data_IF_320088260100
#
_entry.id   IF_320088260100
#
_cell.length_a   1.000
_cell.length_b   1.000
_cell.length_c   1.000
_cell.angle_alpha   90.00
_cell.angle_beta   90.00
_cell.angle_gamma   90.00
#
_symmetry.space_group_name_H-M   'P 1'
#
loop_
_entity.id
_entity.type
_entity.pdbx_description
1 polymer ?
#
# COMPACT_ATOMS: atom_id res chain seq x y z
N UNK A 1 -22.01 10.01 1.47
CA UNK A 1 -21.29 8.68 1.73
C UNK A 1 -19.62 9.40 1.42
N UNK A 2 -19.21 10.50 1.09
CA UNK A 2 -18.07 10.74 1.42
C UNK A 2 -17.94 11.12 2.71
N UNK A 3 -18.86 12.18 3.12
CA UNK A 3 -18.84 12.64 4.75
C UNK A 3 -18.72 11.43 5.61
N UNK A 4 -19.75 10.45 5.27
CA UNK A 4 -20.23 9.20 6.65
C UNK A 4 -18.46 8.20 6.41
N UNK A 5 -17.91 8.23 5.18
CA UNK A 5 -16.35 7.65 4.93
C UNK A 5 -15.45 8.51 6.25
N UNK A 6 -15.31 9.65 6.08
CA UNK A 6 -14.62 10.57 6.67
C UNK A 6 -15.05 10.36 8.29
N UNK A 7 -16.01 10.38 8.68
CA UNK A 7 -16.95 10.38 10.28
C UNK A 7 -16.12 9.21 10.46
N UNK A 8 -16.26 7.72 9.98
CA UNK A 8 -15.73 6.30 9.98
C UNK A 8 -14.09 6.58 10.41
N UNK A 9 -13.81 6.89 9.52
CA UNK A 9 -12.29 6.80 9.55
C UNK A 9 -11.92 7.76 10.75
N UNK A 10 -12.19 8.81 11.05
CA UNK A 10 -11.70 9.78 12.13
C UNK A 10 -11.99 8.87 13.43
N UNK A 11 -13.22 8.74 13.39
CA UNK A 11 -13.93 8.18 14.65
C UNK A 11 -12.96 6.80 14.92
N UNK A 12 -12.79 5.69 14.04
CA UNK A 12 -11.91 4.91 14.27
C UNK A 12 -10.73 5.00 14.67
N UNK A 13 -10.24 6.16 14.46
CA UNK A 13 -8.94 6.53 14.52
C UNK A 13 -8.94 7.11 16.20
N UNK A 14 -9.59 7.58 16.64
CA UNK A 14 -9.75 8.33 17.95
C UNK A 14 -10.31 7.44 18.72
N UNK A 15 -10.27 6.30 18.45
CA UNK A 15 -11.12 4.81 19.29
C UNK A 15 -9.63 4.04 19.43
N UNK A 16 -8.91 3.68 18.66
CA UNK A 16 -7.55 3.09 18.22
C UNK A 16 -6.40 3.46 19.23
N UNK A 17 -6.23 5.04 19.12
CA UNK A 17 -5.70 5.65 19.56
C UNK A 17 -6.01 5.95 21.16
N UNK A 18 -6.82 5.93 21.46
CA UNK A 18 -7.66 5.88 22.80
C UNK A 18 -7.22 4.39 23.15
N UNK A 19 -7.52 3.40 22.77
CA UNK A 19 -7.37 2.11 23.25
C UNK A 19 -5.78 1.89 23.76
N UNK A 20 -5.27 1.82 22.68
CA UNK A 20 -3.52 1.43 22.37
C UNK A 20 -2.55 2.36 22.91
N UNK A 21 -3.42 3.41 24.08
CA UNK A 21 -2.52 4.06 24.80
C UNK A 21 -0.97 4.07 25.45
N UNK A 22 -2.10 3.12 26.58
CA UNK A 22 -1.30 2.08 27.48
C UNK A 22 0.22 1.75 26.82
N UNK A 23 0.11 0.81 25.43
CA UNK A 23 1.06 0.43 24.80
C UNK A 23 1.91 1.33 24.13
N UNK A 24 1.66 2.30 24.06
CA UNK A 24 2.38 3.47 23.04
C UNK A 24 2.46 3.19 21.71
N UNK A 25 1.14 2.70 21.57
CA UNK A 25 1.03 2.76 19.85
C UNK A 25 -0.37 3.45 19.49
N UNK A 26 -0.44 3.54 18.27
CA UNK A 26 -1.09 4.61 17.99
C UNK A 26 -1.91 4.10 16.26
N UNK A 27 -3.26 4.81 15.72
CA UNK A 27 -3.95 4.24 14.78
C UNK A 27 -2.76 3.80 13.97
N UNK A 28 -2.00 4.72 13.11
CA UNK A 28 -1.02 4.60 12.25
C UNK A 28 -0.11 3.12 12.06
N UNK A 29 0.29 2.36 13.40
CA UNK A 29 1.25 1.37 13.22
C UNK A 29 0.32 0.36 13.41
N UNK A 30 -1.06 0.17 13.94
CA UNK A 30 -1.45 -0.51 14.31
C UNK A 30 -1.94 -1.56 12.68
N UNK A 31 -2.23 -1.51 11.69
CA UNK A 31 -2.29 -2.39 10.46
C UNK A 31 -1.17 -2.88 9.66
N UNK A 32 0.05 -2.10 10.33
CA UNK A 32 1.30 -2.67 9.66
C UNK A 32 1.93 -3.58 10.58
N UNK A 33 1.49 -3.43 12.17
CA UNK A 33 2.08 -4.57 13.12
C UNK A 33 1.58 -6.06 13.09
N UNK A 34 -0.03 -5.62 12.40
CA UNK A 34 -0.90 -6.79 12.42
C UNK A 34 -0.20 -7.57 11.13
N UNK A 35 -0.19 -6.68 10.09
CA UNK A 35 0.13 -7.37 8.79
C UNK A 35 1.46 -7.93 9.35
N UNK A 36 2.40 -7.50 9.79
CA UNK A 36 3.96 -8.03 10.52
C UNK A 36 3.31 -9.43 11.36
N UNK A 37 2.61 -9.29 11.91
CA UNK A 37 2.39 -10.41 12.69
C UNK A 37 1.76 -11.49 12.12
N UNK A 38 0.93 -11.76 11.30
CA UNK A 38 0.05 -12.94 10.07
C UNK A 38 1.06 -13.22 9.35
N UNK A 39 2.01 -11.98 8.60
CA UNK A 39 3.33 -12.61 7.57
C UNK A 39 4.75 -12.63 8.10
N UNK A 40 4.85 -13.17 9.26
CA UNK A 40 6.48 -12.76 9.80
C UNK A 40 7.46 -13.33 8.55
N UNK A 41 8.32 -12.08 8.06
CA UNK A 41 9.63 -12.13 7.16
C UNK A 41 8.96 -11.33 6.02
N UNK A 42 7.84 -10.54 6.35
CA UNK A 42 7.02 -9.77 5.12
C UNK A 42 8.34 -8.42 5.02
N UNK A 43 8.71 -8.12 3.86
CA UNK A 43 9.60 -6.82 3.26
C UNK A 43 8.33 -5.11 3.61
N UNK A 44 9.12 -4.42 3.77
CA UNK A 44 8.84 -3.20 3.08
C UNK A 44 7.93 -2.85 2.20
N UNK A 45 8.43 -3.32 0.60
CA UNK A 45 8.20 -3.32 0.17
C UNK A 45 6.25 -4.03 0.02
N UNK A 46 6.51 -4.89 0.56
CA UNK A 46 5.40 -5.69 0.39
C UNK A 46 3.97 -5.56 1.12
N UNK A 47 4.70 -4.78 2.35
CA UNK A 47 3.57 -4.42 3.07
C UNK A 47 2.87 -2.92 2.29
N UNK A 48 3.72 -2.02 1.81
CA UNK A 48 3.49 -1.03 0.74
C UNK A 48 2.43 -1.17 -0.52
N UNK A 49 2.89 -2.83 -0.71
CA UNK A 49 2.04 -3.30 -2.14
C UNK A 49 0.54 -3.53 -1.41
N UNK A 50 0.53 -4.31 -0.29
CA UNK A 50 -0.78 -4.69 0.33
C UNK A 50 -1.33 -3.94 0.85
N UNK A 51 -1.02 -3.14 2.10
CA UNK A 51 -1.36 -1.73 2.52
C UNK A 51 -2.04 -0.75 1.39
N UNK A 52 -1.66 -0.06 0.27
CA UNK A 52 -1.19 1.04 -0.35
C UNK A 52 -0.95 2.41 0.23
N UNK A 53 0.29 1.79 1.00
CA UNK A 53 0.69 3.37 1.97
C UNK A 53 1.57 3.51 0.37
N UNK A 54 2.37 5.13 1.15
CA UNK A 54 3.37 5.56 0.58
C UNK A 54 4.64 5.21 1.04
N UNK A 55 5.57 4.81 0.65
CA UNK A 55 6.70 4.19 1.28
C UNK A 55 7.75 4.42 2.39
N UNK A 56 7.27 6.21 2.27
CA UNK A 56 7.67 7.08 3.65
C UNK A 56 7.20 6.89 4.89
N UNK A 57 5.56 6.62 4.74
CA UNK A 57 4.74 6.53 5.38
C UNK A 57 4.79 4.90 6.74
N UNK A 58 5.24 3.89 5.24
CA UNK A 58 5.54 2.64 6.24
C UNK A 58 6.54 2.66 6.77
N UNK A 59 7.80 3.27 6.09
CA UNK A 59 8.93 2.67 6.86
C UNK A 59 9.38 3.61 8.21
N UNK A 60 8.77 5.35 8.11
CA UNK A 60 8.24 5.42 9.29
C UNK A 60 7.34 4.91 10.17
N UNK A 61 6.50 4.27 10.45
CA UNK A 61 5.78 3.34 11.36
C UNK A 61 6.85 2.52 11.77
N UNK A 62 7.28 1.49 10.97
CA UNK A 62 8.10 0.43 10.98
C UNK A 62 9.05 0.88 11.83
N UNK A 63 9.93 1.96 11.56
CA UNK A 63 10.89 2.69 12.82
C UNK A 63 10.75 2.62 14.12
N UNK A 64 9.29 3.44 13.84
CA UNK A 64 8.70 3.57 15.39
C UNK A 64 8.59 2.62 15.95
N UNK A 65 7.76 1.12 15.95
CA UNK A 65 7.35 0.03 15.83
C UNK A 65 8.91 -0.62 16.34
N UNK A 66 9.74 -0.73 15.90
CA UNK A 66 11.24 -1.22 15.82
C UNK A 66 11.88 -0.33 17.37
N UNK A 67 11.83 0.71 17.71
CA UNK A 67 11.97 1.74 18.42
C UNK A 67 11.07 1.53 19.88
N UNK A 68 10.02 1.02 19.58
CA UNK A 68 8.78 0.90 20.54
C UNK A 68 9.28 -0.69 20.87
N UNK A 69 9.82 -1.53 20.56
CA UNK A 69 10.24 -2.61 20.83
C UNK A 69 9.35 -3.88 20.03
N UNK A 70 8.47 -3.51 19.19
CA UNK A 70 7.14 -4.43 18.75
C UNK A 70 7.77 -5.20 17.15
N UNK A 71 8.64 -4.73 16.72
CA UNK A 71 9.26 -5.38 15.83
C UNK A 71 10.54 -5.63 15.13
N UNK A 72 11.18 -6.49 14.95
CA UNK A 72 12.57 -6.20 14.42
C UNK A 72 12.74 -6.27 13.22
N UNK A 73 13.63 -5.57 12.73
CA UNK A 73 14.07 -5.51 11.62
C UNK A 73 15.26 -6.45 11.14
N UNK A 74 15.62 -7.44 10.60
CA UNK A 74 16.73 -8.05 9.21
C UNK A 74 16.78 -8.11 8.66
N UNK A 75 18.52 -8.61 8.01
CA UNK A 75 18.51 -8.56 7.02
C UNK A 75 18.07 -9.94 6.06
N UNK A 76 17.78 -10.09 5.09
CA UNK A 76 17.26 -11.33 4.76
C UNK A 76 18.60 -12.15 4.46
N UNK A 77 18.62 -13.49 4.21
CA UNK A 77 19.49 -14.71 4.38
C UNK A 77 19.62 -14.50 2.99
N UNK A 78 18.86 -14.64 2.19
CA UNK A 78 18.71 -14.68 0.42
C UNK A 78 19.18 -13.09 -0.44
N UNK A 79 18.69 -12.39 0.28
CA UNK A 79 19.16 -10.75 -0.34
C UNK A 79 19.67 -10.00 0.49
N UNK A 80 21.23 -9.70 0.77
CA UNK A 80 21.76 -8.67 1.57
C UNK A 80 21.46 -7.25 2.16
N UNK A 81 20.79 -6.91 0.73
CA UNK A 81 19.66 -5.77 0.28
C UNK A 81 18.02 -5.34 0.98
N UNK A 82 18.20 -6.84 1.05
CA UNK A 82 15.97 -6.73 1.33
C UNK A 82 16.11 -6.77 2.93
N UNK A 83 15.28 -5.92 3.29
CA UNK A 83 14.90 -6.05 4.58
C UNK A 83 13.68 -6.76 4.93
N UNK A 84 14.06 -8.00 6.22
CA UNK A 84 12.02 -8.83 6.73
C UNK A 84 12.36 -8.59 8.39
N UNK A 85 10.67 -8.16 8.14
CA UNK A 85 10.39 -7.94 9.72
C UNK A 85 9.12 -8.96 10.29
N UNK A 86 9.76 -8.78 11.68
CA UNK A 86 9.43 -9.61 12.13
C UNK A 86 9.04 -8.99 13.53
N UNK A 87 7.68 -9.69 14.44
CA UNK A 87 7.23 -9.78 15.95
C UNK A 87 8.19 -9.90 16.69
N UNK A 88 7.91 -9.47 17.59
CA UNK A 88 8.88 -9.65 19.12
C UNK A 88 8.07 -10.44 19.75
N UNK A 89 8.79 -10.50 21.06
CA UNK A 89 7.96 -11.09 22.34
C UNK A 89 6.89 -10.30 22.73
N UNK A 90 7.51 -9.05 22.70
CA UNK A 90 6.35 -8.01 23.04
C UNK A 90 5.29 -7.83 22.48
N UNK A 91 5.10 -8.07 21.17
CA UNK A 91 3.96 -7.99 20.16
C UNK A 91 3.58 -9.30 20.75
N UNK A 92 3.83 -10.46 21.13
CA UNK A 92 3.47 -11.93 21.08
C UNK A 92 2.46 -11.77 22.71
N UNK A 93 2.73 -10.71 23.39
CA UNK A 93 2.35 -10.70 24.83
C UNK A 93 1.56 -10.22 24.78
N UNK A 94 1.22 -8.80 23.63
CA UNK A 94 0.11 -7.97 23.51
C UNK A 94 -0.84 -8.30 22.38
N UNK A 95 -0.66 -9.48 21.91
CA UNK A 95 -1.21 -9.74 20.35
C UNK A 95 -2.89 -9.79 20.86
N UNK A 96 -2.98 -10.61 21.63
CA UNK A 96 -4.55 -11.03 22.07
C UNK A 96 -5.46 -10.09 22.48
N UNK A 97 -4.35 -8.43 23.52
CA UNK A 97 -5.06 -7.49 23.63
C UNK A 97 -5.74 -6.59 22.49
N UNK A 98 -4.47 -6.35 21.71
CA UNK A 98 -5.18 -5.68 20.49
C UNK A 98 -5.67 -6.21 19.87
N UNK A 99 -6.54 -7.85 19.56
CA UNK A 99 -7.28 -8.33 18.68
C UNK A 99 -8.29 -8.18 19.58
N UNK A 100 -8.43 -8.19 20.88
CA UNK A 100 -9.84 -8.04 21.99
C UNK A 100 -10.41 -6.40 21.45
N UNK A 101 -9.50 -5.61 21.33
CA UNK A 101 -10.02 -4.11 21.08
C UNK A 101 -10.53 -4.16 19.83
N UNK A 102 -9.96 -4.40 18.86
CA UNK A 102 -10.26 -4.71 17.09
C UNK A 102 -11.79 -5.22 17.23
N UNK A 103 -11.90 -6.95 17.99
CA UNK A 103 -13.53 -7.04 17.67
C UNK A 103 -14.60 -6.40 18.42
N UNK A 104 -13.89 -5.73 19.60
CA UNK A 104 -15.06 -4.93 20.45
C UNK A 104 -15.34 -3.75 19.72
N UNK A 105 -14.42 -2.87 18.91
CA UNK A 105 -15.05 -1.81 17.55
C UNK A 105 -15.80 -2.08 16.90
N UNK A 106 -15.47 -3.30 16.07
CA UNK A 106 -16.26 -4.37 15.06
C UNK A 106 -17.27 -4.53 15.61
N UNK A 107 -17.38 -4.94 16.65
CA UNK A 107 -18.66 -5.51 17.42
C UNK A 107 -19.69 -3.68 17.71
N UNK A 108 -18.77 -3.24 18.26
CA UNK A 108 -19.85 -1.83 18.55
C UNK A 108 -20.33 -1.04 17.46
N UNK A 109 -19.88 -0.77 15.98
CA UNK A 109 -19.82 -0.35 15.01
C UNK A 109 -20.80 -1.03 14.34
N UNK A 110 -20.59 -2.36 14.20
CA UNK A 110 -21.70 -3.38 14.08
C UNK A 110 -23.42 -3.71 14.52
N UNK A 111 -23.34 -3.34 15.71
CA UNK A 111 -24.80 -4.25 17.20
C UNK A 111 -25.52 -3.90 16.32
N UNK A 112 -25.82 -3.39 15.64
CA UNK A 112 -27.84 -3.25 15.10
C UNK A 112 -27.37 -3.94 13.54
N UNK A 113 -26.22 -4.41 12.92
CA UNK A 113 -26.51 -5.27 11.66
C UNK A 113 -26.31 -6.97 12.24
N UNK A 114 -27.17 -7.81 11.47
CA UNK A 114 -27.15 -8.88 11.50
C UNK A 114 -26.00 -9.91 10.74
N UNK A 115 -25.76 -10.84 10.77
CA UNK A 115 -24.72 -11.62 10.35
C UNK A 115 -24.11 -11.26 8.84
N UNK A 116 -25.89 -12.17 8.19
CA UNK A 116 -25.84 -11.80 6.40
C UNK A 116 -25.45 -10.58 6.25
N UNK A 117 -26.04 -9.18 7.01
CA UNK A 117 -25.72 -7.86 6.42
C UNK A 117 -24.14 -7.02 7.14
N UNK A 118 -23.63 -7.94 7.45
CA UNK A 118 -21.88 -7.53 8.00
C UNK A 118 -21.54 -8.38 6.75
N UNK A 119 -21.70 -9.66 6.45
CA UNK A 119 -21.42 -10.43 5.35
C UNK A 119 -21.34 -9.65 3.88
N UNK A 120 -22.37 -9.25 3.55
CA UNK A 120 -22.95 -8.45 2.37
C UNK A 120 -22.03 -7.04 2.72
N UNK A 121 -22.05 -6.06 3.11
CA UNK A 121 -21.36 -5.02 4.01
C UNK A 121 -19.52 -5.54 3.89
N UNK A 122 -19.07 -6.34 4.10
CA UNK A 122 -17.83 -6.20 4.00
C UNK A 122 -17.03 -6.77 2.50
N UNK A 123 -18.10 -7.59 2.02
CA UNK A 123 -17.85 -7.88 0.56
C UNK A 123 -17.97 -6.51 -0.39
N UNK A 124 -18.72 -5.79 -0.02
CA UNK A 124 -19.03 -4.42 -0.85
C UNK A 124 -17.80 -3.70 -0.45
N UNK A 125 -17.85 -3.44 0.75
CA UNK A 125 -16.58 -2.39 1.37
C UNK A 125 -14.95 -2.88 0.78
N UNK A 126 -14.37 -4.01 0.41
CA UNK A 126 -13.72 -4.54 0.25
C UNK A 126 -13.93 -4.59 -1.44
N UNK A 127 -14.62 -4.81 -2.13
CA UNK A 127 -14.58 -4.25 -3.97
C UNK A 127 -14.32 -3.08 -4.27
N UNK A 128 -15.10 -2.10 -3.47
CA UNK A 128 -15.10 -0.25 -3.24
C UNK A 128 -13.65 -0.30 -2.91
N UNK A 129 -13.14 -0.69 -2.03
CA UNK A 129 -11.66 -0.24 -1.65
C UNK A 129 -10.66 -0.63 -3.18
N UNK A 130 -11.08 -1.55 -3.34
CA UNK A 130 -9.73 -2.12 -4.57
C UNK A 130 -9.68 -1.51 -6.34
N UNK A 131 -11.11 -1.13 -6.17
CA UNK A 131 -11.18 -0.09 -7.10
C UNK A 131 -10.80 1.42 -7.11
N UNK A 132 -10.85 1.83 -5.77
CA UNK A 132 -10.71 2.61 -5.36
C UNK A 132 -9.72 2.99 -5.57
N UNK A 133 -8.38 2.47 -5.04
CA UNK A 133 -6.81 2.17 -4.88
C UNK A 133 -6.50 1.61 -6.36
N UNK A 134 -6.74 0.94 -7.31
CA UNK A 134 -6.65 0.91 -8.49
C UNK A 134 -6.39 1.89 -9.71
N UNK A 135 -8.02 2.39 -9.09
CA UNK A 135 -8.41 3.81 -9.93
C UNK A 135 -6.94 5.20 -9.44
N UNK A 136 -6.65 4.83 -8.41
CA UNK A 136 -5.67 6.11 -8.09
C UNK A 136 -4.47 6.11 -8.13
N UNK A 137 -4.38 4.53 -8.18
CA UNK A 137 -2.85 4.21 -8.94
C UNK A 137 -2.63 4.67 -10.47
N UNK A 138 -4.01 4.17 -10.94
CA UNK A 138 -4.09 5.02 -12.70
C UNK A 138 -3.76 5.84 -13.05
N UNK A 139 -3.87 6.80 -11.84
CA UNK A 139 -3.66 8.39 -12.04
C UNK A 139 -2.32 8.96 -11.95
N UNK A 140 -1.55 7.79 -10.88
CA UNK A 140 -0.47 7.93 -10.67
C UNK A 140 0.75 7.56 -11.66
N UNK A 141 -0.05 6.73 -13.12
CA UNK A 141 0.54 6.46 -14.45
C UNK A 141 0.33 7.73 -15.23
N UNK A 142 1.11 8.88 -14.86
CA UNK A 142 1.22 9.73 -15.97
C UNK A 142 1.83 9.28 -17.44
N UNK A 143 1.61 9.02 -18.05
CA UNK A 143 2.31 8.24 -19.53
C UNK A 143 2.28 9.93 -20.30
N UNK A 144 3.77 10.09 -20.05
CA UNK A 144 4.37 11.46 -20.56
C UNK A 144 4.63 10.77 -21.94
N UNK A 145 3.82 12.02 -22.93
CA UNK A 145 4.04 11.30 -24.39
C UNK A 145 5.15 12.75 -24.70
N UNK A 146 6.28 12.18 -25.16
CA UNK A 146 7.41 13.07 -26.19
C UNK A 146 7.52 13.40 -26.71
N UNK A 147 6.65 12.46 -28.00
CA UNK A 147 6.59 12.62 -29.36
C UNK A 147 5.44 11.93 -30.15
N UNK A 148 4.97 12.81 -30.96
CA UNK A 148 4.02 12.59 -31.87
C UNK A 148 4.96 12.30 -32.68
N UNK A 149 4.57 11.23 -33.81
CA UNK A 149 4.65 11.43 -35.81
C UNK A 149 3.48 11.46 -36.33
N UNK A 150 3.15 11.71 -36.67
CA UNK A 150 1.38 12.30 -37.16
C UNK A 150 1.42 10.89 -38.54
N UNK A 151 2.24 11.33 -39.24
CA UNK A 151 2.27 10.15 -40.28
C UNK A 151 3.39 9.31 -40.19
N UNK A 152 3.47 8.10 -40.27
CA UNK A 152 4.05 6.84 -40.15
C UNK A 152 3.59 5.56 -41.61
N UNK A 153 4.66 5.58 -42.59
CA UNK A 153 4.49 4.47 -43.66
C UNK A 153 5.49 3.70 -43.27
N UNK A 154 5.64 3.69 -42.40
CA UNK A 154 6.80 2.37 -42.19
C UNK A 154 6.66 1.40 -40.91
N UNK A 155 5.38 1.95 -39.90
CA UNK A 155 5.86 1.59 -38.78
C UNK A 155 4.43 0.24 -38.79
N UNK A 156 3.63 0.36 -39.56
CA UNK A 156 2.21 -0.49 -39.96
C UNK A 156 1.74 -0.40 -41.12
N UNK A 157 3.12 -1.35 -41.94
CA UNK A 157 2.28 -1.27 -43.68
C UNK A 157 1.65 -2.62 -43.54
N UNK A 158 0.65 -2.15 -44.58
CA UNK A 158 0.10 -1.23 -45.33
C UNK A 158 -0.71 -0.24 -44.78
N UNK A 159 -0.75 0.33 -43.97
CA UNK A 159 -2.01 1.20 -43.06
C UNK A 159 -0.70 2.62 -42.31
N UNK A 160 -1.92 3.30 -43.21
CA UNK A 160 -1.48 4.79 -42.40
C UNK A 160 -1.70 5.06 -40.70
N UNK A 161 -0.90 4.75 -40.35
CA UNK A 161 -0.34 5.09 -39.00
C UNK A 161 0.49 6.42 -38.14
N UNK A 162 0.28 6.94 -37.01
CA UNK A 162 0.59 7.21 -36.09
C UNK A 162 1.24 6.86 -35.05
N UNK A 163 2.52 7.28 -34.49
CA UNK A 163 3.08 6.34 -33.35
C UNK A 163 2.91 7.81 -32.37
N UNK A 164 3.00 6.91 -31.02
CA UNK A 164 2.98 8.17 -29.98
C UNK A 164 4.56 7.62 -28.91
N UNK A 165 5.25 8.45 -28.61
CA UNK A 165 6.54 8.03 -27.90
C UNK A 165 6.56 8.56 -26.42
N UNK A 166 6.37 7.25 -25.70
CA UNK A 166 6.67 7.62 -24.13
C UNK A 166 8.01 7.47 -23.78
N UNK A 167 8.15 8.54 -22.84
CA UNK A 167 9.91 8.42 -22.50
C UNK A 167 9.82 7.36 -21.28
N UNK A 168 11.41 7.15 -21.46
CA UNK A 168 12.19 5.93 -20.12
C UNK A 168 11.77 4.77 -20.35
N UNK A 169 13.20 4.21 -20.39
CA UNK A 169 13.20 3.09 -20.90
C UNK A 169 14.64 2.19 -19.74
N UNK A 170 14.61 1.04 -19.57
CA UNK A 170 15.13 0.33 -18.98
C UNK A 170 16.52 -0.60 -19.83
N UNK A 171 16.04 -0.56 -21.11
CA UNK A 171 17.03 -1.54 -21.60
C UNK A 171 18.96 -0.25 -22.14
N UNK A 172 19.34 -0.84 -22.06
CA UNK A 172 21.00 -0.18 -23.02
C UNK A 172 21.13 -0.82 -24.24
N UNK A 173 20.39 -0.40 -25.00
CA UNK A 173 21.01 -0.78 -26.34
C UNK A 173 21.64 0.03 -27.11
N UNK A 174 22.74 -1.13 -27.48
CA UNK A 174 24.11 -0.61 -28.15
C UNK A 174 23.78 0.58 -29.41
N UNK A 175 22.35 0.32 -30.17
CA UNK A 175 22.04 0.99 -31.37
C UNK A 175 20.08 1.45 -31.13
N UNK A 176 19.97 1.85 -30.23
CA UNK A 176 18.80 2.63 -29.67
C UNK A 176 19.01 3.77 -30.69
N UNK A 177 18.18 3.67 -31.60
CA UNK A 177 17.61 5.31 -32.57
C UNK A 177 16.87 6.48 -32.00
N UNK A 178 15.80 5.99 -30.38
CA UNK A 178 15.12 7.17 -29.56
C UNK A 178 16.38 7.50 -28.58
N UNK A 179 17.17 7.77 -28.24
CA UNK A 179 18.18 7.50 -27.23
C UNK A 179 17.72 9.04 -26.21
N UNK A 180 17.24 10.25 -26.88
CA UNK A 180 16.74 11.37 -26.37
C UNK A 180 15.40 11.16 -25.72
N UNK A 181 14.87 9.98 -25.90
CA UNK A 181 13.44 9.72 -25.04
C UNK A 181 13.97 8.24 -23.81
N UNK A 182 15.23 8.17 -23.94
CA UNK A 182 15.54 7.38 -22.74
C UNK A 182 15.98 7.90 -21.83
N UNK A 183 16.89 9.24 -21.88
CA UNK A 183 17.71 9.55 -21.20
C UNK A 183 17.41 11.33 -20.86
N UNK A 184 15.46 11.19 -20.65
CA UNK A 184 15.11 12.38 -20.27
C UNK A 184 15.77 12.85 -19.16
N UNK A 185 16.50 14.26 -19.47
CA UNK A 185 16.85 15.15 -18.50
C UNK A 185 15.49 15.64 -18.59
N UNK A 186 15.09 16.22 -16.96
CA UNK A 186 13.97 17.13 -16.58
C UNK A 186 14.77 18.55 -16.60
#
# INVERSE_FOLDING_TARGET
LLMDSSILYRSTQKYYDKMLQDLNLSYAQLPILIEIYENEGISLQQIVQVGGYAKGTVTKNVQKLNTLGYVSILTSAKDKRAKELYTTALTKKHISEIYGIRRDWWHHITQDLNADEIEVFSKFYQTLSNHARSYADLEQTNLQFYKLKKLSLSDFDPYLSCSLYTGGCNLKCPYCHSKDLVYLKE
#
